data_IF_416887774845
#
_entry.id   IF_416887774845
#
_cell.length_a   1.000
_cell.length_b   1.000
_cell.length_c   1.000
_cell.angle_alpha   90.00
_cell.angle_beta   90.00
_cell.angle_gamma   90.00
#
_symmetry.space_group_name_H-M   'P 1'
#
loop_
_entity.id
_entity.type
_entity.pdbx_description
1 polymer ?
#
# COMPACT_ATOMS: atom_id res chain seq x y z
N UNK A 1 -13.28 -4.89 0.95
CA UNK A 1 -12.44 -3.31 0.78
C UNK A 1 -12.10 -2.68 -0.24
N UNK A 2 -11.22 -2.01 -0.15
CA UNK A 2 -10.82 -1.17 -1.39
C UNK A 2 -9.37 -0.71 -2.06
N UNK A 3 -9.55 -1.31 -3.48
CA UNK A 3 -7.80 -1.00 -3.67
C UNK A 3 -7.55 0.49 -4.23
N UNK A 4 -6.66 1.02 -4.08
CA UNK A 4 -6.05 2.44 -4.33
C UNK A 4 -5.39 2.56 -5.61
N UNK A 5 -5.28 3.34 -6.56
CA UNK A 5 -4.80 3.62 -7.80
C UNK A 5 -4.70 5.15 -7.70
N UNK A 6 -3.36 5.86 -8.43
CA UNK A 6 -3.43 7.24 -8.43
C UNK A 6 -3.60 7.04 -9.93
N UNK A 7 -3.54 7.85 -10.68
CA UNK A 7 -3.33 8.01 -11.98
C UNK A 7 -2.05 9.09 -12.06
N UNK A 8 -1.03 8.57 -13.25
CA UNK A 8 -0.10 9.78 -13.76
C UNK A 8 -0.14 9.95 -14.86
N UNK A 9 0.71 11.11 -15.30
CA UNK A 9 1.64 11.59 -14.03
C UNK A 9 0.54 12.39 -13.22
N UNK A 10 1.33 12.09 -11.66
CA UNK A 10 0.40 12.64 -10.08
C UNK A 10 0.37 14.50 -10.26
N UNK A 11 -0.20 15.13 -10.11
CA UNK A 11 -0.41 16.58 -9.76
C UNK A 11 -0.53 16.81 -8.50
N UNK A 12 0.16 17.24 -7.95
CA UNK A 12 0.00 17.44 -6.52
C UNK A 12 -0.05 19.26 -5.92
N UNK A 13 -0.93 20.09 -7.43
CA UNK A 13 -1.36 20.98 -7.28
C UNK A 13 -2.64 21.46 -6.55
N UNK A 14 -3.40 22.10 -6.34
CA UNK A 14 -4.56 22.51 -5.72
C UNK A 14 -4.89 21.95 -4.25
N UNK A 15 -5.82 22.84 -3.72
CA UNK A 15 -6.47 22.76 -2.14
C UNK A 15 -6.47 21.27 -1.82
N UNK A 16 -7.06 20.40 -2.43
CA UNK A 16 -7.09 19.44 -1.43
C UNK A 16 -5.78 18.46 -1.26
N UNK A 17 -4.61 18.77 -2.60
CA UNK A 17 -3.48 18.24 -2.38
C UNK A 17 -2.54 18.50 -1.03
N UNK A 18 -3.06 19.53 -0.24
CA UNK A 18 -2.67 20.38 0.47
C UNK A 18 -1.84 19.35 1.32
N UNK A 19 -2.39 18.56 2.07
CA UNK A 19 -1.16 17.19 2.97
C UNK A 19 -0.11 16.92 1.54
N UNK A 20 -0.55 16.21 1.13
CA UNK A 20 0.51 15.62 0.51
C UNK A 20 1.97 16.83 -0.04
N UNK A 21 1.53 17.87 -0.30
CA UNK A 21 2.30 18.84 -0.45
C UNK A 21 3.16 19.66 0.71
N UNK A 22 2.62 19.37 2.00
CA UNK A 22 3.13 19.65 2.80
C UNK A 22 4.06 18.54 3.74
N UNK A 23 3.99 17.41 3.49
CA UNK A 23 4.59 16.54 3.91
C UNK A 23 5.84 16.37 2.65
N UNK A 24 5.38 16.30 1.68
CA UNK A 24 6.84 16.46 0.63
C UNK A 24 7.85 17.88 0.55
N UNK A 25 7.53 19.08 1.59
CA UNK A 25 8.27 20.06 1.40
C UNK A 25 9.01 20.03 2.68
N UNK A 26 8.18 18.95 4.03
CA UNK A 26 8.99 18.62 5.21
C UNK A 26 10.35 17.68 4.66
N UNK A 27 9.89 16.57 4.08
CA UNK A 27 10.75 15.50 3.53
C UNK A 27 12.12 16.41 2.99
N UNK A 28 11.83 17.56 1.83
CA UNK A 28 13.01 18.28 0.81
C UNK A 28 13.56 19.59 1.71
N UNK A 29 12.63 19.80 2.82
CA UNK A 29 12.91 20.65 3.83
C UNK A 29 13.78 20.25 4.81
N UNK A 30 14.34 18.73 5.11
CA UNK A 30 14.91 18.07 5.88
C UNK A 30 16.52 16.97 5.05
N UNK A 31 16.38 18.26 3.89
CA UNK A 31 17.50 17.66 2.71
C UNK A 31 17.45 16.18 2.24
N UNK A 32 16.29 15.64 2.21
CA UNK A 32 15.98 13.91 1.86
C UNK A 32 16.03 13.90 0.31
N UNK A 33 16.74 12.94 -0.40
CA UNK A 33 17.38 12.92 -1.84
C UNK A 33 16.75 11.22 -2.05
N UNK A 34 15.93 11.12 -2.75
CA UNK A 34 15.46 9.42 -3.25
C UNK A 34 16.50 9.27 -4.40
N UNK A 35 16.83 8.17 -4.67
CA UNK A 35 18.00 7.41 -5.74
C UNK A 35 17.36 6.40 -5.83
N UNK A 36 17.30 5.92 -7.14
CA UNK A 36 16.79 4.38 -7.67
C UNK A 36 18.18 3.02 -7.73
N UNK A 37 17.99 1.96 -7.14
CA UNK A 37 18.81 1.09 -6.70
C UNK A 37 18.79 0.22 -8.19
N UNK A 38 18.82 0.94 -9.53
CA UNK A 38 19.01 0.21 -10.18
C UNK A 38 20.35 -0.45 -10.60
N UNK A 39 20.53 -2.01 -10.89
CA UNK A 39 21.93 -2.88 -11.24
C UNK A 39 22.89 -3.22 -9.80
N UNK A 40 22.22 -2.39 -8.55
CA UNK A 40 23.04 -3.02 -7.72
C UNK A 40 22.73 -4.75 -7.78
N UNK A 41 24.62 -5.08 -7.42
CA UNK A 41 25.06 -6.25 -7.25
C UNK A 41 24.47 -7.04 -5.79
N UNK A 42 24.32 -7.96 -5.75
CA UNK A 42 23.87 -8.68 -4.98
C UNK A 42 24.75 -8.02 -3.41
N UNK A 43 25.87 -7.82 -3.64
CA UNK A 43 27.39 -7.39 -2.53
C UNK A 43 27.36 -5.76 -2.10
N UNK A 44 26.25 -5.12 -2.54
CA UNK A 44 26.47 -4.25 -2.82
C UNK A 44 26.29 -3.22 -0.87
N UNK A 45 26.51 -2.81 -0.49
CA UNK A 45 26.77 -1.67 0.67
C UNK A 45 25.41 -1.27 0.79
N UNK A 46 24.42 -0.91 0.11
CA UNK A 46 22.95 -0.36 -0.46
C UNK A 46 22.41 -1.37 0.76
N UNK A 47 22.54 -2.39 0.47
CA UNK A 47 21.57 -3.47 1.27
C UNK A 47 21.88 -3.56 2.66
N UNK A 48 22.89 -3.51 3.06
CA UNK A 48 22.92 -2.84 4.60
C UNK A 48 22.14 -2.03 4.64
N UNK A 49 22.06 -0.73 4.04
CA UNK A 49 21.15 0.05 4.25
C UNK A 49 19.70 0.35 4.50
N UNK A 50 19.51 -0.71 3.61
CA UNK A 50 17.70 -0.99 3.43
C UNK A 50 18.12 -1.98 4.79
N UNK A 51 18.21 -2.89 5.80
CA UNK A 51 18.48 -3.63 6.44
C UNK A 51 18.25 -2.92 7.66
N UNK A 52 19.04 -1.68 7.59
CA UNK A 52 19.25 -0.21 9.01
C UNK A 52 18.35 0.23 9.01
N UNK A 53 17.43 0.48 7.77
CA UNK A 53 16.22 1.39 7.99
C UNK A 53 14.93 0.14 8.45
N UNK A 54 14.73 -0.55 7.90
CA UNK A 54 14.13 -1.92 8.15
C UNK A 54 14.16 -2.08 9.86
N UNK A 55 15.41 -2.49 10.17
CA UNK A 55 15.21 -2.62 11.77
C UNK A 55 14.76 -1.58 12.83
N UNK A 56 15.04 -0.18 12.04
CA UNK A 56 14.79 1.25 12.96
C UNK A 56 12.73 1.03 12.29
N UNK A 57 12.87 0.90 11.56
CA UNK A 57 11.04 1.10 11.01
C UNK A 57 10.28 -0.26 12.07
N UNK A 58 11.01 -1.14 12.14
CA UNK A 58 10.33 -2.36 12.84
C UNK A 58 10.46 -2.12 14.38
N UNK A 59 11.59 -1.37 14.94
CA UNK A 59 11.54 -1.20 16.50
C UNK A 59 10.36 -0.07 16.68
N UNK A 60 9.63 0.26 16.03
CA UNK A 60 8.71 1.41 16.47
C UNK A 60 6.89 0.96 15.58
N UNK A 61 6.94 -0.08 15.40
CA UNK A 61 5.82 -1.28 15.13
C UNK A 61 5.49 -2.22 15.92
N UNK A 62 3.83 -2.58 15.95
CA UNK A 62 3.42 -4.11 16.85
C UNK A 62 3.93 -4.93 16.18
N UNK A 63 4.91 -5.53 16.94
CA UNK A 63 5.14 -6.86 16.33
C UNK A 63 4.09 -8.01 16.86
N UNK A 64 2.49 -8.34 15.89
CA UNK A 64 1.67 -8.87 15.81
C UNK A 64 2.38 -10.18 14.53
N UNK A 65 2.26 -11.53 14.97
CA UNK A 65 2.83 -12.78 14.07
C UNK A 65 1.87 -12.51 12.75
N UNK A 66 0.60 -11.96 12.77
CA UNK A 66 -0.75 -12.40 11.62
C UNK A 66 -0.23 -11.25 10.62
N UNK A 67 0.23 -10.10 10.95
CA UNK A 67 0.36 -9.12 10.35
C UNK A 67 1.54 -9.09 9.19
N UNK A 68 2.21 -10.17 9.67
CA UNK A 68 3.53 -10.78 9.32
C UNK A 68 3.10 -11.95 8.05
N UNK A 69 2.09 -12.51 8.01
CA UNK A 69 1.58 -13.42 7.45
C UNK A 69 0.70 -12.96 6.07
N UNK A 70 0.02 -11.69 6.41
CA UNK A 70 -0.44 -11.28 5.24
C UNK A 70 -0.15 -10.13 4.69
N UNK A 71 1.10 -9.84 5.14
CA UNK A 71 2.12 -8.46 4.10
C UNK A 71 3.02 -9.37 3.44
N UNK A 72 3.53 -8.91 2.16
CA UNK A 72 4.70 -9.03 1.40
C UNK A 72 5.65 -9.07 2.41
N UNK A 73 6.97 -10.33 1.98
CA UNK A 73 8.31 -10.29 2.89
C UNK A 73 8.56 -9.34 1.80
N UNK A 74 9.00 -8.11 2.67
CA UNK A 74 10.45 -7.36 1.70
C UNK A 74 11.89 -8.17 1.47
N UNK A 75 12.19 -8.42 0.34
CA UNK A 75 13.52 -8.79 -0.03
C UNK A 75 14.37 -7.70 -0.03
N UNK A 76 15.11 -7.67 0.79
CA UNK A 76 16.68 -7.05 1.37
C UNK A 76 17.43 -6.92 0.11
N UNK A 77 17.28 -7.33 -1.05
CA UNK A 77 18.26 -7.31 -2.05
C UNK A 77 17.53 -7.28 -3.18
N UNK A 78 18.57 -8.04 -4.88
CA UNK A 78 18.11 -7.30 -6.30
C UNK A 78 16.82 -8.75 -6.01
N UNK A 79 16.19 -8.00 -6.98
CA UNK A 79 14.74 -8.43 -7.17
C UNK A 79 14.25 -8.56 -8.70
N UNK A 80 14.23 -9.15 -9.30
CA UNK A 80 13.06 -9.15 -10.85
C UNK A 80 11.92 -8.68 -10.87
N UNK A 81 11.36 -7.78 -11.58
CA UNK A 81 10.40 -7.40 -11.89
C UNK A 81 9.74 -6.03 -10.65
N UNK A 82 10.94 -5.86 -10.12
CA UNK A 82 10.55 -4.42 -8.83
C UNK A 82 11.51 -3.56 -9.29
N UNK A 83 10.97 -2.34 -8.77
CA UNK A 83 12.25 -0.85 -9.05
C UNK A 83 12.38 -0.76 -6.88
N UNK A 84 13.21 -0.77 -6.64
CA UNK A 84 14.00 -0.49 -5.76
C UNK A 84 14.31 1.49 -5.68
N UNK A 85 14.10 1.88 -4.59
CA UNK A 85 14.27 3.48 -4.04
C UNK A 85 15.25 3.39 -2.52
N UNK A 86 16.62 4.00 -2.33
CA UNK A 86 16.50 4.66 -1.38
C UNK A 86 16.12 6.01 -1.10
N UNK A 87 16.19 6.48 0.18
CA UNK A 87 16.29 7.73 0.80
C UNK A 87 17.44 8.42 1.40
N UNK A 88 17.92 8.75 1.34
CA UNK A 88 19.08 9.63 2.18
C UNK A 88 18.77 11.17 2.71
N UNK A 89 19.37 11.26 3.64
CA UNK A 89 19.45 12.74 4.30
C UNK A 89 20.54 13.42 3.70
N UNK A 90 20.62 14.62 3.57
CA UNK A 90 22.03 15.58 3.37
C UNK A 90 23.25 15.13 4.13
N UNK A 91 23.09 14.64 5.30
CA UNK A 91 24.38 13.85 5.67
C UNK A 91 25.04 12.80 5.44
N UNK A 92 23.81 12.01 4.52
CA UNK A 92 24.04 10.91 3.47
C UNK A 92 23.75 9.21 4.37
N UNK A 93 23.14 9.52 5.22
CA UNK A 93 22.58 8.58 6.25
C UNK A 93 20.83 7.99 5.29
N UNK A 94 21.13 6.49 5.11
CA UNK A 94 19.61 5.94 4.79
C UNK A 94 18.59 6.52 5.37
N UNK A 95 17.51 6.57 5.20
CA UNK A 95 16.18 7.44 6.20
C UNK A 95 14.96 6.82 5.73
N UNK A 96 15.24 6.43 4.55
CA UNK A 96 13.95 5.41 3.71
C UNK A 96 14.70 4.78 2.74
N UNK A 97 13.27 3.68 2.34
CA UNK A 97 13.33 2.71 1.72
C UNK A 97 12.00 2.79 0.62
N UNK A 98 11.82 2.19 -0.67
CA UNK A 98 10.36 1.54 -1.18
C UNK A 98 10.67 0.75 -2.25
N UNK A 99 9.83 -0.10 -2.22
CA UNK A 99 9.76 -1.05 -3.22
C UNK A 99 8.57 -1.07 -4.48
N UNK A 100 8.80 -0.39 -5.73
CA UNK A 100 8.01 -0.21 -6.68
C UNK A 100 7.62 -2.37 -6.84
N UNK A 101 6.64 -3.09 -7.17
CA UNK A 101 6.03 -4.17 -8.42
C UNK A 101 5.91 -3.44 -9.34
N UNK A 102 6.18 -4.26 -10.12
CA UNK A 102 5.80 -3.58 -12.08
C UNK A 102 4.62 -4.52 -11.76
N UNK A 103 3.45 -3.68 -12.78
CA UNK A 103 2.53 -4.30 -13.21
C UNK A 103 2.36 -4.17 -14.69
N UNK A 104 1.71 -5.52 -15.42
CA UNK A 104 2.15 -5.74 -16.68
C UNK A 104 0.80 -6.06 -17.75
N UNK A 105 0.99 -5.29 -19.02
CA UNK A 105 -0.27 -5.63 -19.60
C UNK A 105 0.36 -5.54 -21.06
N UNK A 106 0.31 -6.73 -21.82
CA UNK A 106 0.54 -7.29 -23.40
C UNK A 106 2.28 -6.94 -22.94
N UNK A 107 3.00 -7.64 -22.29
CA UNK A 107 4.36 -7.48 -21.71
C UNK A 107 5.04 -6.34 -21.62
N UNK A 108 3.86 -5.53 -21.33
CA UNK A 108 4.73 -3.77 -21.02
C UNK A 108 4.13 -3.49 -19.51
N UNK A 109 5.21 -2.33 -18.80
CA UNK A 109 4.98 -1.79 -17.77
C UNK A 109 3.91 -0.84 -17.83
N UNK A 110 2.54 -0.90 -17.24
CA UNK A 110 1.35 -0.19 -17.81
C UNK A 110 1.26 0.41 -15.89
N UNK A 111 1.83 -0.35 -14.56
CA UNK A 111 1.22 0.20 -13.09
C UNK A 111 2.94 -0.17 -12.73
N UNK A 112 2.78 0.54 -11.60
CA UNK A 112 3.68 0.08 -10.35
C UNK A 112 3.00 0.14 -9.09
N UNK A 113 3.03 -0.81 -8.60
CA UNK A 113 2.37 -0.70 -7.19
C UNK A 113 3.56 -0.84 -6.23
N UNK A 114 3.47 -0.10 -5.18
CA UNK A 114 3.97 0.44 -3.70
C UNK A 114 3.93 -0.89 -2.99
N UNK A 115 4.60 -1.93 -2.89
CA UNK A 115 4.11 -3.14 -2.29
C UNK A 115 4.87 -2.36 -0.89
N UNK A 116 6.13 -2.23 -0.63
CA UNK A 116 7.14 -1.76 0.72
C UNK A 116 6.94 -0.52 0.76
N UNK A 117 6.93 0.13 1.81
CA UNK A 117 7.39 1.36 1.86
C UNK A 117 7.92 1.55 3.44
N UNK A 118 9.21 1.60 3.72
CA UNK A 118 9.80 1.98 5.14
C UNK A 118 10.40 3.05 5.22
N UNK A 119 10.30 4.39 6.29
CA UNK A 119 10.81 5.37 6.69
C UNK A 119 11.56 5.63 8.20
N UNK A 120 12.70 5.97 8.56
CA UNK A 120 12.59 5.94 9.52
C UNK A 120 11.99 7.02 10.42
N UNK A 121 10.92 7.06 11.77
CA UNK A 121 9.99 7.81 11.76
C UNK A 121 10.69 9.04 12.31
N UNK A 122 11.50 9.15 12.48
CA UNK A 122 12.43 10.90 13.16
C UNK A 122 12.49 11.67 11.55
N UNK A 123 12.15 11.15 10.56
CA UNK A 123 12.17 12.02 9.20
C UNK A 123 10.79 12.13 8.61
N UNK A 124 9.90 13.20 8.72
CA UNK A 124 8.83 13.72 8.53
C UNK A 124 8.66 13.18 6.69
N UNK A 125 7.55 12.86 6.45
CA UNK A 125 7.23 12.95 5.01
C UNK A 125 8.04 12.15 4.02
N UNK A 126 9.03 11.25 4.07
CA UNK A 126 9.88 10.21 3.45
C UNK A 126 9.10 9.54 2.86
N UNK A 127 8.52 8.55 3.36
CA UNK A 127 6.99 8.10 2.68
C UNK A 127 6.38 8.31 1.59
N UNK A 128 5.97 9.34 1.84
CA UNK A 128 5.32 10.11 0.52
C UNK A 128 6.60 10.79 -0.39
N UNK A 129 7.72 11.49 -0.13
CA UNK A 129 8.11 11.73 -0.94
C UNK A 129 9.00 10.41 -2.13
N UNK A 130 9.08 9.52 -1.38
CA UNK A 130 9.62 8.01 -2.21
C UNK A 130 8.55 7.70 -2.56
N UNK A 131 7.35 7.55 -2.74
CA UNK A 131 6.22 7.27 -3.39
C UNK A 131 6.40 8.15 -4.30
N UNK A 132 5.94 9.61 -4.14
CA UNK A 132 5.84 10.55 -5.46
C UNK A 132 7.31 10.39 -6.52
N UNK A 133 8.36 10.73 -5.53
CA UNK A 133 9.94 10.55 -7.16
C UNK A 133 9.90 9.15 -7.18
N UNK A 134 9.62 8.03 -6.77
CA UNK A 134 9.36 6.77 -7.28
C UNK A 134 8.87 6.36 -8.43
N UNK A 135 6.95 7.11 -7.91
CA UNK A 135 6.37 6.97 -9.49
C UNK A 135 7.12 7.72 -10.76
N UNK A 136 8.12 9.05 -10.56
CA UNK A 136 8.68 9.75 -11.43
C UNK A 136 9.88 8.95 -12.08
N UNK A 137 10.52 8.79 -11.38
CA UNK A 137 12.01 7.56 -11.90
C UNK A 137 11.13 6.17 -12.67
N UNK A 138 10.04 5.70 -12.10
CA UNK A 138 9.44 4.87 -13.13
C UNK A 138 9.14 5.32 -14.31
N UNK A 139 8.33 6.36 -14.35
CA UNK A 139 7.30 6.58 -15.26
C UNK A 139 8.69 7.41 -16.44
N UNK A 140 10.08 7.51 -15.80
CA UNK A 140 11.30 7.70 -16.83
C UNK A 140 11.69 6.68 -17.16
N UNK A 141 11.38 5.25 -17.12
CA UNK A 141 11.78 4.06 -17.89
C UNK A 141 11.17 3.32 -17.94
N UNK A 142 9.48 3.51 -17.72
CA UNK A 142 8.21 2.98 -18.83
C UNK A 142 7.46 4.16 -18.88
N UNK A 143 7.37 3.65 -20.23
CA UNK A 143 6.98 4.86 -21.17
C UNK A 143 5.50 4.56 -21.00
N UNK A 144 4.73 3.66 -21.23
CA UNK A 144 3.52 3.09 -20.97
C UNK A 144 3.22 3.05 -19.43
N UNK A 145 3.41 3.64 -18.80
CA UNK A 145 2.86 3.81 -16.88
C UNK A 145 1.92 4.64 -17.14
N UNK A 146 0.60 3.98 -16.61
CA UNK A 146 -0.24 5.38 -16.52
C UNK A 146 -0.91 5.16 -14.75
N UNK A 147 -0.37 4.58 -14.00
CA UNK A 147 -0.83 4.08 -12.60
C UNK A 147 0.05 4.01 -11.55
N UNK A 148 0.03 4.57 -9.95
CA UNK A 148 0.66 3.83 -9.12
C UNK A 148 -0.04 3.01 -8.23
N UNK A 149 -0.41 2.07 -8.23
CA UNK A 149 -1.39 0.78 -7.02
C UNK A 149 -0.33 1.19 -5.82
N UNK A 150 -1.62 2.05 -4.78
CA UNK A 150 -1.04 2.30 -3.42
C UNK A 150 -1.58 0.95 -2.73
N UNK A 151 -2.12 -0.05 -3.07
CA UNK A 151 -2.76 -1.23 -2.34
C UNK A 151 -4.08 -1.30 -2.03
N UNK A 152 -4.57 -2.19 -1.25
CA UNK A 152 -5.63 -2.49 -0.57
C UNK A 152 -5.61 -1.82 1.15
N UNK A 153 -6.89 -0.93 1.08
CA UNK A 153 -7.17 -0.42 2.12
C UNK A 153 -8.31 -1.70 3.15
N UNK A 154 -7.67 -2.37 3.34
CA UNK A 154 -8.33 -3.50 4.07
C UNK A 154 -9.48 -3.06 5.19
N UNK A 155 -10.67 -3.66 5.47
CA UNK A 155 -11.86 -3.15 5.68
C UNK A 155 -12.38 -1.21 5.71
N UNK A 156 -12.06 -0.93 5.49
CA UNK A 156 -12.49 0.77 4.65
C UNK A 156 -13.46 0.31 4.47
N UNK A 157 -14.09 1.46 4.42
CA UNK A 157 -15.75 1.74 4.11
C UNK A 157 -15.68 2.06 2.43
N UNK A 158 -16.94 0.61 1.94
CA UNK A 158 -16.86 0.85 0.66
C UNK A 158 -17.74 2.94 0.46
N UNK A 159 -17.23 3.70 -0.82
CA UNK A 159 -17.54 4.71 -1.15
C UNK A 159 -18.97 3.96 -1.79
N UNK A 160 -19.77 5.25 -1.55
CA UNK A 160 -21.59 5.52 -1.84
C UNK A 160 -21.35 5.50 -3.37
N UNK A 161 -22.44 4.78 -3.80
CA UNK A 161 -22.67 4.62 -5.49
C UNK A 161 -21.78 3.59 -6.03
N UNK A 162 -20.67 3.13 -5.17
CA UNK A 162 -20.33 1.96 -6.08
C UNK A 162 -21.16 0.81 -5.91
N UNK A 163 -21.17 -0.33 -7.02
CA UNK A 163 -21.83 -1.20 -7.53
C UNK A 163 -20.75 -2.94 -7.08
N UNK A 164 -21.60 -3.36 -5.63
CA UNK A 164 -20.79 -4.45 -5.15
C UNK A 164 -21.46 -5.54 -5.25
N UNK A 165 -22.49 -5.54 -6.52
CA UNK A 165 -22.65 -7.10 -7.05
C UNK A 165 -22.10 -7.72 -7.00
N UNK A 166 -21.83 -9.03 -6.98
CA UNK A 166 -21.11 -9.52 -7.13
C UNK A 166 -21.20 -10.53 -8.16
N UNK A 167 -19.52 -11.15 -9.67
CA UNK A 167 -19.88 -11.28 -10.50
C UNK A 167 -19.96 -13.31 -10.11
N UNK A 168 -21.12 -13.76 -10.52
CA UNK A 168 -20.88 -15.20 -10.52
C UNK A 168 -20.90 -15.86 -11.72
N UNK A 169 -20.36 -16.48 -11.90
CA UNK A 169 -19.85 -17.67 -13.76
C UNK A 169 -21.55 -18.51 -13.85
N UNK A 170 -22.15 -18.05 -14.41
CA UNK A 170 -23.32 -19.02 -14.57
C UNK A 170 -23.19 -19.85 -16.12
N UNK A 171 -22.47 -20.95 -15.91
CA UNK A 171 -22.33 -21.62 -17.23
C UNK A 171 -21.03 -20.95 -17.81
N UNK A 172 -21.25 -20.17 -19.23
CA UNK A 172 -19.77 -19.51 -19.85
C UNK A 172 -20.05 -18.02 -19.64
N UNK A 173 -21.84 -17.59 -19.40
CA UNK A 173 -21.60 -16.39 -19.29
C UNK A 173 -21.40 -15.82 -17.85
N UNK A 174 -20.85 -14.22 -17.43
CA UNK A 174 -20.98 -13.92 -16.58
C UNK A 174 -22.24 -13.01 -15.86
N UNK A 175 -22.43 -13.52 -15.01
CA UNK A 175 -24.23 -13.00 -14.05
C UNK A 175 -23.77 -11.93 -13.14
N UNK A 176 -24.64 -10.97 -12.94
CA UNK A 176 -24.81 -9.80 -11.62
C UNK A 176 -25.58 -10.46 -10.71
N UNK A 177 -24.87 -11.04 -9.44
CA UNK A 177 -25.98 -11.40 -8.20
C UNK A 177 -26.67 -10.25 -7.38
N UNK A 178 -27.78 -10.12 -6.92
CA UNK A 178 -27.86 -9.64 -5.96
C UNK A 178 -27.07 -9.73 -4.72
N UNK A 179 -26.94 -8.78 -4.51
CA UNK A 179 -25.93 -8.85 -2.91
C UNK A 179 -26.67 -9.06 -1.78
N UNK A 180 -26.28 -10.30 -1.08
CA UNK A 180 -26.73 -10.27 0.10
C UNK A 180 -26.13 -9.47 1.34
N UNK A 181 -26.89 -9.03 2.19
CA UNK A 181 -26.14 -8.43 3.13
C UNK A 181 -26.32 -8.85 4.46
N UNK A 182 -25.92 -9.11 5.05
CA UNK A 182 -25.65 -9.71 6.29
C UNK A 182 -25.28 -8.38 7.59
N UNK A 183 -26.34 -7.10 8.47
CA UNK A 183 -26.29 -6.58 9.09
C UNK A 183 -25.16 -6.18 10.04
N UNK A 184 -24.62 -7.48 10.81
CA UNK A 184 -24.40 -8.00 11.26
C UNK A 184 -22.80 -7.92 11.31
N UNK A 185 -22.62 -8.44 10.28
CA UNK A 185 -21.36 -8.82 9.27
C UNK A 185 -20.78 -6.98 8.92
N UNK A 186 -21.64 -6.64 8.94
CA UNK A 186 -20.84 -5.51 8.47
C UNK A 186 -20.68 -4.56 9.74
N UNK A 187 -21.50 -4.59 10.82
CA UNK A 187 -21.14 -3.79 12.27
C UNK A 187 -19.95 -4.59 12.63
N UNK A 188 -19.79 -5.69 12.43
CA UNK A 188 -18.48 -6.11 13.06
C UNK A 188 -17.31 -5.42 12.10
N UNK A 189 -17.65 -5.85 10.56
CA UNK A 189 -16.38 -5.08 10.29
C UNK A 189 -16.31 -3.78 10.30
N UNK A 190 -17.14 -2.71 10.34
CA UNK A 190 -16.76 -1.24 10.96
C UNK A 190 -16.54 -0.97 12.14
N UNK A 191 -16.67 -1.99 13.37
CA UNK A 191 -16.07 -2.35 14.47
C UNK A 191 -14.70 -2.28 14.25
N UNK A 192 -14.22 -3.03 13.87
CA UNK A 192 -12.69 -4.27 13.26
C UNK A 192 -11.76 -2.63 12.59
N UNK A 193 -12.48 -2.31 11.52
CA UNK A 193 -12.23 -0.91 11.35
C UNK A 193 -11.69 0.26 12.27
N UNK A 194 -12.68 0.48 12.68
CA UNK A 194 -12.60 1.28 14.27
C UNK A 194 -11.70 1.31 15.12
N UNK A 195 -11.66 0.11 15.68
CA UNK A 195 -11.14 -0.40 17.15
C UNK A 195 -10.09 -1.25 16.47
N UNK A 196 -9.66 -1.55 15.37
CA UNK A 196 -8.70 -2.86 15.16
C UNK A 196 -7.41 -2.36 15.48
N UNK A 197 -6.97 -0.70 15.34
CA UNK A 197 -5.59 -0.29 15.24
C UNK A 197 -4.39 -1.18 15.86
N UNK A 198 -4.98 -1.50 16.64
CA UNK A 198 -3.93 -2.78 17.48
C UNK A 198 -3.31 -4.18 16.81
N UNK A 199 -4.04 -4.38 15.99
CA UNK A 199 -4.34 -5.68 15.40
C UNK A 199 -3.39 -5.48 13.93
N UNK A 200 -4.33 -4.55 12.69
CA UNK A 200 -3.72 -3.82 11.83
C UNK A 200 -3.87 -1.97 11.58
N UNK A 201 -3.26 -1.81 11.10
CA UNK A 201 -3.07 -0.39 11.25
C UNK A 201 -4.04 0.03 9.93
N UNK A 202 -5.13 -0.47 9.83
CA UNK A 202 -6.28 -0.10 9.00
C UNK A 202 -6.21 1.42 8.51
N UNK A 203 -6.86 2.51 9.61
CA UNK A 203 -7.60 3.23 9.74
C UNK A 203 -5.86 4.52 9.54
N UNK A 204 -4.90 3.89 9.45
CA UNK A 204 -4.07 4.91 9.31
C UNK A 204 -3.36 4.59 8.04
N UNK A 205 -3.58 3.42 7.52
CA UNK A 205 -3.14 2.98 6.21
C UNK A 205 -4.21 4.09 4.94
N UNK A 206 -5.67 3.62 5.14
CA UNK A 206 -6.31 4.18 4.65
C UNK A 206 -6.78 5.73 4.12
N UNK A 207 -6.64 6.30 5.71
CA UNK A 207 -6.32 7.96 5.10
C UNK A 207 -4.93 8.06 5.11
N UNK A 208 -4.12 7.29 4.84
CA UNK A 208 -2.50 7.91 4.32
C UNK A 208 -2.94 7.50 2.59
N UNK A 209 -3.88 6.54 2.20
CA UNK A 209 -4.30 6.32 0.80
C UNK A 209 -4.76 7.27 0.06
N UNK A 210 -6.41 8.05 1.34
CA UNK A 210 -7.10 8.73 0.54
C UNK A 210 -6.68 9.93 0.46
N UNK A 211 -5.53 10.47 0.76
CA UNK A 211 -4.55 11.65 0.58
C UNK A 211 -4.56 11.66 -0.85
N UNK A 212 -4.21 10.28 -1.38
CA UNK A 212 -4.33 10.85 -2.61
C UNK A 212 -4.75 11.02 -3.72
N UNK A 213 -5.87 11.26 -3.10
CA UNK A 213 -7.38 10.79 -4.37
C UNK A 213 -7.53 9.59 -5.42
N UNK A 214 -7.00 8.57 -4.62
CA UNK A 214 -6.83 7.83 -5.69
C UNK A 214 -8.29 7.41 -6.21
N UNK A 215 -8.36 7.01 -7.44
CA UNK A 215 -9.42 5.83 -8.20
C UNK A 215 -9.37 4.27 -7.57
N UNK A 216 -10.42 4.43 -6.93
CA UNK A 216 -11.06 3.42 -5.92
C UNK A 216 -11.51 2.08 -6.23
N UNK A 217 -11.14 1.50 -6.74
CA UNK A 217 -12.25 -0.46 -7.01
C UNK A 217 -12.48 -1.04 -5.89
N UNK A 218 -13.02 -2.13 -5.71
CA UNK A 218 -13.85 -2.85 -4.79
C UNK A 218 -12.59 -4.08 -4.78
N UNK A 219 -12.55 -4.52 -3.64
CA UNK A 219 -11.71 -6.07 -3.33
C UNK A 219 -12.85 -6.57 -2.83
N UNK A 220 -12.60 -8.31 -3.20
CA UNK A 220 -13.39 -9.21 -2.40
C UNK A 220 -12.42 -10.31 -2.43
N UNK A 221 -12.80 -10.97 -1.53
CA UNK A 221 -12.56 -12.48 -1.25
C UNK A 221 -13.44 -13.24 -1.55
N UNK A 222 -12.82 -14.19 -1.84
CA UNK A 222 -13.86 -15.27 -2.31
C UNK A 222 -13.90 -16.93 -1.80
N UNK A 223 -14.59 -17.33 -1.37
CA UNK A 223 -14.56 -18.51 -0.38
C UNK A 223 -15.28 -19.47 -1.10
N UNK A 224 -14.78 -20.83 -0.74
CA UNK A 224 -15.59 -21.85 -1.52
C UNK A 224 -16.72 -22.38 -0.41
N UNK A 225 -17.23 -21.56 0.57
CA UNK A 225 -18.11 -22.47 1.33
C UNK A 225 -18.69 -21.22 2.13
N UNK A 226 -20.16 -20.99 2.20
CA UNK A 226 -20.27 -19.86 3.26
C UNK A 226 -19.58 -19.35 4.48
N UNK A 227 -19.24 -18.00 5.01
CA UNK A 227 -18.61 -18.21 5.51
C UNK A 227 -19.53 -18.95 7.18
N UNK A 228 -18.15 -19.45 7.75
CA UNK A 228 -18.76 -20.05 9.17
C UNK A 228 -18.55 -18.71 10.12
N UNK A 229 -19.52 -17.91 9.44
CA UNK A 229 -20.03 -16.44 10.37
C UNK A 229 -19.66 -16.82 11.98
N UNK A 230 -20.04 -17.90 12.71
CA UNK A 230 -19.56 -17.94 14.20
C UNK A 230 -18.50 -18.11 14.51
N UNK A 231 -17.87 -19.14 13.60
CA UNK A 231 -16.28 -19.14 13.95
C UNK A 231 -15.71 -17.97 13.52
N UNK A 232 -15.85 -17.65 12.49
CA UNK A 232 -15.07 -15.82 12.38
C UNK A 232 -15.13 -14.85 13.45
N UNK A 233 -16.55 -15.35 13.86
CA UNK A 233 -16.57 -14.31 14.75
C UNK A 233 -15.88 -14.79 16.36
N UNK A 234 -16.18 -15.61 16.13
CA UNK A 234 -15.19 -16.60 17.59
C UNK A 234 -13.72 -16.05 17.08
N UNK A 235 -13.07 -16.28 16.39
CA UNK A 235 -12.11 -16.36 15.94
C UNK A 235 -11.41 -14.80 15.66
N UNK A 236 -12.14 -13.77 15.53
CA UNK A 236 -12.23 -11.92 15.57
C UNK A 236 -12.09 -11.52 17.12
N UNK A 237 -12.65 -12.38 17.72
CA UNK A 237 -12.83 -12.11 19.16
C UNK A 237 -11.76 -12.48 20.31
N UNK A 238 -11.15 -13.79 19.55
CA UNK A 238 -10.21 -14.20 20.58
C UNK A 238 -8.98 -13.68 20.16
N UNK A 239 -8.67 -12.95 18.74
CA UNK A 239 -8.14 -12.09 18.54
C UNK A 239 -7.57 -10.49 18.86
N UNK A 240 -8.73 -9.98 19.44
CA UNK A 240 -9.41 -9.16 19.45
C UNK A 240 -8.76 -8.47 21.59
N UNK A 241 -8.88 -10.07 22.24
CA UNK A 241 -8.26 -9.85 23.69
C UNK A 241 -6.89 -10.36 23.58
#
# INVERSE_FOLDING_TARGET
GVENRVQLPLSVKGTQMRGLRRELCAAKAGGVRVVALANEGSSSPTWRDLKRVNRRWLASRVRSREVRRATRRAKLGPERHTTKLLARSEAGDAVGWACFDHIYDKGHVVGVGLSVVRSDPRFAGVSTLLAVEGARICATHFPRLRFLDLGLSPLAPVPEGMDWSPLAICGEDACRLPPERLRFVDTLFDGLFRWGTGLYNTQGLARWKRKWRPETSLAYVGVQRPLPVRELVAALILLAV
#
